data_IF_550732796415
#
_entry.id   IF_550732796415
#
_cell.length_a   1.000
_cell.length_b   1.000
_cell.length_c   1.000
_cell.angle_alpha   90.00
_cell.angle_beta   90.00
_cell.angle_gamma   90.00
#
_symmetry.space_group_name_H-M   'P 1'
#
loop_
_entity.id
_entity.type
_entity.pdbx_description
1 polymer ?
#
# COMPACT_ATOMS: atom_id res chain seq x y z
N UNK A 1 -47.23 48.74 41.96
CA UNK A 1 -46.51 49.58 40.89
C UNK A 1 -45.01 49.33 41.58
N UNK A 2 -43.74 48.81 41.27
CA UNK A 2 -42.33 49.05 41.80
C UNK A 2 -41.64 48.90 39.64
N UNK A 3 -41.42 50.04 39.50
CA UNK A 3 -40.32 49.83 38.51
C UNK A 3 -39.02 49.21 39.27
N UNK A 4 -38.45 48.63 38.32
CA UNK A 4 -36.50 48.74 38.33
C UNK A 4 -36.02 47.81 36.90
N UNK A 5 -36.13 48.19 36.05
CA UNK A 5 -34.42 48.45 35.46
C UNK A 5 -34.05 47.08 34.98
N UNK A 6 -34.04 47.20 33.22
CA UNK A 6 -33.27 46.64 32.66
C UNK A 6 -32.19 46.48 32.43
N UNK A 7 -31.49 45.48 32.94
CA UNK A 7 -29.61 45.88 32.65
C UNK A 7 -29.52 44.99 31.45
N UNK A 8 -28.90 45.80 30.30
CA UNK A 8 -28.11 45.74 29.00
C UNK A 8 -27.00 45.52 29.58
N UNK A 9 -26.62 43.86 29.34
CA UNK A 9 -25.72 43.49 29.15
C UNK A 9 -24.57 43.31 28.01
N UNK A 10 -23.22 44.38 27.63
CA UNK A 10 -22.73 43.94 26.59
C UNK A 10 -21.88 42.96 26.49
N UNK A 11 -21.66 42.34 24.98
CA UNK A 11 -21.39 41.56 24.38
C UNK A 11 -19.83 41.17 24.09
N UNK A 12 -19.14 40.70 24.76
CA UNK A 12 -17.72 40.55 24.51
C UNK A 12 -17.57 39.13 24.20
N UNK A 13 -17.07 39.05 22.69
CA UNK A 13 -16.80 37.83 22.03
C UNK A 13 -15.32 37.73 21.96
N UNK A 14 -14.53 36.81 22.74
CA UNK A 14 -12.77 36.87 22.65
C UNK A 14 -12.89 35.79 21.73
N UNK A 15 -12.52 36.30 20.43
CA UNK A 15 -12.22 35.43 19.04
C UNK A 15 -10.75 34.92 19.08
N UNK A 16 -10.66 33.55 20.24
CA UNK A 16 -9.38 33.27 19.24
C UNK A 16 -8.95 32.42 18.43
N UNK A 17 -8.00 32.88 17.81
CA UNK A 17 -7.92 32.52 16.38
C UNK A 17 -6.18 32.13 16.35
N UNK A 18 -6.74 30.56 16.88
CA UNK A 18 -5.33 29.69 16.89
C UNK A 18 -4.62 29.48 15.58
N UNK A 19 -3.86 30.11 15.03
CA UNK A 19 -3.26 29.91 13.97
C UNK A 19 -1.91 28.31 14.40
N UNK A 20 -2.41 27.51 13.57
CA UNK A 20 -1.54 25.86 13.46
C UNK A 20 -0.87 26.61 12.39
N UNK A 21 0.55 27.24 12.28
CA UNK A 21 1.26 27.00 11.31
C UNK A 21 1.71 25.88 11.27
N UNK A 22 1.62 25.04 9.63
CA UNK A 22 1.87 23.77 9.10
C UNK A 22 3.58 24.73 8.79
N UNK A 23 4.16 24.48 9.93
CA UNK A 23 6.08 23.93 9.78
C UNK A 23 6.27 23.04 9.04
N UNK A 24 6.20 23.03 7.31
CA UNK A 24 6.64 22.13 6.64
C UNK A 24 8.49 22.05 7.11
N UNK A 25 8.85 21.35 7.74
CA UNK A 25 10.57 21.10 7.78
C UNK A 25 10.92 20.92 6.37
N UNK A 26 11.87 21.67 5.84
CA UNK A 26 12.75 21.14 4.42
C UNK A 26 13.94 20.10 4.96
N UNK A 27 13.61 18.83 5.02
CA UNK A 27 14.71 18.17 4.87
C UNK A 27 15.93 18.32 3.84
N UNK A 28 17.01 19.21 4.13
CA UNK A 28 18.06 19.43 3.30
C UNK A 28 18.82 18.34 3.58
N UNK A 29 18.72 17.21 2.42
CA UNK A 29 20.02 16.00 2.29
C UNK A 29 21.21 16.79 1.75
N UNK A 30 22.27 16.38 2.69
CA UNK A 30 23.74 16.86 2.56
C UNK A 30 24.28 15.63 1.76
N UNK A 31 23.83 15.18 0.44
CA UNK A 31 24.84 14.43 -0.52
C UNK A 31 26.11 14.20 -0.32
N UNK A 32 26.88 13.12 0.01
CA UNK A 32 28.58 13.25 0.13
C UNK A 32 29.11 13.59 -0.87
N UNK A 33 30.03 14.27 -0.74
CA UNK A 33 30.82 14.64 -1.94
C UNK A 33 31.68 13.50 -2.60
N UNK A 34 31.35 13.13 -3.57
CA UNK A 34 31.73 11.88 -4.55
C UNK A 34 33.23 12.51 -4.52
N UNK A 35 34.58 11.73 -4.06
CA UNK A 35 35.54 11.73 -4.68
C UNK A 35 35.94 11.68 -6.07
N UNK A 36 36.07 12.64 -6.78
CA UNK A 36 36.63 12.32 -8.86
C UNK A 36 37.64 11.56 -8.90
N UNK A 37 38.25 10.17 -8.55
CA UNK A 37 39.33 9.50 -8.93
C UNK A 37 39.31 9.63 -10.15
N UNK A 38 41.06 10.59 -10.50
CA UNK A 38 41.48 10.69 -11.72
C UNK A 38 42.04 8.85 -12.45
N UNK A 39 41.66 8.97 -14.14
CA UNK A 39 42.36 7.80 -14.30
C UNK A 39 44.06 7.90 -14.55
N UNK A 40 44.68 6.29 -14.22
CA UNK A 40 45.83 6.31 -14.49
C UNK A 40 45.90 5.59 -15.55
N UNK A 41 46.78 5.69 -16.21
CA UNK A 41 47.72 5.60 -17.94
C UNK A 41 48.01 4.11 -17.83
N UNK A 42 47.70 2.99 -18.24
CA UNK A 42 48.51 2.25 -19.20
C UNK A 42 49.78 1.46 -18.97
N UNK A 43 49.71 0.14 -18.96
CA UNK A 43 51.34 -0.65 -19.31
C UNK A 43 50.54 -1.86 -20.05
N UNK A 44 50.99 -2.06 -21.28
CA UNK A 44 50.45 -3.42 -21.83
C UNK A 44 51.99 -4.27 -21.33
N UNK A 45 52.16 -5.66 -21.70
CA UNK A 45 52.60 -6.07 -22.27
C UNK A 45 52.04 -7.16 -23.46
N UNK A 46 52.09 -7.19 -24.78
CA UNK A 46 51.36 -8.49 -25.75
C UNK A 46 52.49 -9.29 -26.04
N UNK A 47 52.14 -10.51 -27.25
CA UNK A 47 50.88 -11.04 -27.01
C UNK A 47 50.99 -12.58 -26.99
N UNK A 48 49.94 -13.94 -26.91
CA UNK A 48 49.77 -15.03 -27.32
C UNK A 48 48.17 -14.98 -27.72
N UNK A 49 48.37 -15.13 -29.22
CA UNK A 49 48.12 -15.89 -30.53
C UNK A 49 47.03 -16.94 -29.86
N UNK A 50 45.78 -16.64 -29.94
CA UNK A 50 44.95 -17.76 -30.15
C UNK A 50 43.92 -17.06 -31.60
N UNK A 51 43.05 -17.88 -32.44
CA UNK A 51 42.45 -17.28 -33.56
C UNK A 51 40.83 -17.49 -32.30
N UNK A 52 40.35 -15.96 -32.65
CA UNK A 52 39.25 -16.08 -33.03
C UNK A 52 38.32 -15.57 -34.41
N UNK A 53 38.00 -15.94 -34.96
CA UNK A 53 36.70 -15.81 -36.03
C UNK A 53 35.91 -15.58 -35.86
N UNK A 54 35.53 -14.30 -36.81
CA UNK A 54 34.80 -12.95 -36.55
C UNK A 54 33.65 -13.65 -37.11
N UNK A 55 32.89 -14.07 -35.88
CA UNK A 55 31.44 -14.51 -35.62
C UNK A 55 30.59 -13.22 -35.78
N UNK A 56 30.11 -12.51 -36.68
CA UNK A 56 29.50 -10.76 -36.07
C UNK A 56 28.42 -11.46 -34.32
N UNK A 57 28.78 -10.69 -33.77
CA UNK A 57 27.54 -10.56 -32.81
C UNK A 57 26.64 -9.83 -32.80
N UNK A 58 25.68 -10.84 -33.68
CA UNK A 58 24.35 -9.85 -33.90
C UNK A 58 24.10 -10.36 -32.00
N UNK A 59 23.64 -8.58 -31.83
CA UNK A 59 23.12 -8.85 -29.98
C UNK A 59 21.61 -9.11 -30.33
N UNK A 60 21.69 -10.59 -29.67
CA UNK A 60 20.48 -11.28 -29.77
C UNK A 60 19.69 -10.33 -28.33
N UNK A 61 18.57 -10.21 -28.56
CA UNK A 61 17.79 -9.64 -27.87
C UNK A 61 17.76 -10.86 -26.27
N UNK A 62 17.96 -10.62 -25.38
CA UNK A 62 18.10 -12.14 -24.78
C UNK A 62 16.23 -12.13 -24.45
N UNK A 63 15.78 -13.15 -24.40
CA UNK A 63 14.68 -13.41 -24.71
C UNK A 63 14.04 -13.86 -23.64
N UNK A 64 12.56 -12.52 -22.63
CA UNK A 64 11.95 -13.02 -21.48
C UNK A 64 11.82 -13.90 -21.67
N UNK A 65 12.01 -14.78 -20.52
CA UNK A 65 11.03 -16.07 -20.39
C UNK A 65 10.24 -15.42 -19.30
N UNK A 66 9.10 -16.32 -18.90
CA UNK A 66 8.18 -16.08 -18.13
C UNK A 66 8.76 -16.50 -16.89
N UNK A 67 8.74 -15.72 -15.72
CA UNK A 67 9.29 -16.40 -14.67
C UNK A 67 8.60 -17.62 -14.51
N UNK A 68 9.46 -18.48 -13.69
CA UNK A 68 8.80 -19.82 -13.56
C UNK A 68 8.95 -20.21 -11.75
N UNK A 69 7.55 -20.33 -11.62
CA UNK A 69 7.64 -20.82 -10.17
C UNK A 69 8.44 -21.82 -9.18
N UNK A 70 8.98 -21.47 -7.81
CA UNK A 70 9.43 -21.88 -7.57
C UNK A 70 9.02 -22.09 -5.93
N UNK A 71 10.04 -22.92 -5.23
CA UNK A 71 9.24 -23.21 -3.86
C UNK A 71 9.38 -22.15 -2.67
N UNK A 72 9.68 -20.94 -3.12
CA UNK A 72 10.16 -19.87 -2.36
C UNK A 72 9.05 -18.71 -2.98
N UNK A 73 8.37 -18.53 -1.84
CA UNK A 73 6.94 -17.72 -2.15
C UNK A 73 7.41 -16.04 -2.23
N UNK A 74 6.47 -15.49 -3.35
CA UNK A 74 6.81 -14.37 -3.71
C UNK A 74 5.94 -13.39 -3.76
N UNK A 75 5.87 -12.23 -2.81
CA UNK A 75 4.75 -11.47 -2.83
C UNK A 75 4.54 -10.78 -4.37
N UNK A 76 3.15 -10.58 -4.66
CA UNK A 76 3.15 -10.18 -6.01
C UNK A 76 2.84 -8.22 -5.60
N UNK A 77 3.45 -7.58 -5.52
CA UNK A 77 3.11 -6.37 -4.75
C UNK A 77 2.44 -5.37 -5.83
N UNK A 78 2.53 -5.58 -7.28
CA UNK A 78 1.10 -4.92 -7.54
C UNK A 78 -0.04 -5.37 -7.49
N UNK A 79 -0.64 -6.67 -6.75
CA UNK A 79 -1.74 -6.79 -6.31
C UNK A 79 -2.22 -6.94 -5.45
N UNK A 80 -1.14 -5.88 -4.09
CA UNK A 80 -1.82 -5.30 -2.71
C UNK A 80 -2.66 -4.78 -3.17
N UNK A 81 -4.29 -4.69 -2.44
CA UNK A 81 -4.42 -4.17 -2.10
C UNK A 81 -5.29 -3.71 -0.53
N UNK A 82 -5.61 -2.70 -0.21
CA UNK A 82 -6.33 -2.10 0.95
C UNK A 82 -7.34 -1.74 0.96
N UNK A 83 -8.56 -2.53 1.18
CA UNK A 83 -9.88 -2.02 1.79
C UNK A 83 -10.07 -1.47 2.93
N UNK A 84 -11.54 -0.96 3.35
CA UNK A 84 -11.78 -0.68 4.44
C UNK A 84 -13.31 -1.40 4.11
N UNK A 85 -13.53 -1.97 5.73
CA UNK A 85 -15.40 -2.28 5.85
C UNK A 85 -15.56 -1.40 6.71
N UNK A 86 -16.85 -0.94 6.19
CA UNK A 86 -17.53 0.32 6.81
C UNK A 86 -18.74 -0.75 7.52
N UNK A 87 -19.15 -0.26 8.83
CA UNK A 87 -20.11 -0.41 9.20
C UNK A 87 -21.32 0.81 9.66
N UNK A 88 -22.42 0.71 10.41
CA UNK A 88 -23.45 1.64 10.37
C UNK A 88 -23.47 1.72 11.97
N UNK A 89 -22.88 1.13 12.76
CA UNK A 89 -22.85 1.04 13.91
C UNK A 89 -21.39 1.03 14.62
N UNK A 90 -20.94 1.61 15.47
CA UNK A 90 -19.25 1.64 16.61
C UNK A 90 -19.57 1.20 18.12
N UNK A 91 -19.37 0.11 18.26
CA UNK A 91 -19.30 -0.76 19.18
C UNK A 91 -18.87 0.07 20.33
N UNK A 92 -18.24 0.99 20.56
CA UNK A 92 -18.42 1.98 21.75
C UNK A 92 -19.38 2.62 22.11
N UNK A 93 -20.67 3.01 21.05
CA UNK A 93 -21.77 3.86 21.67
C UNK A 93 -22.67 2.93 20.61
N UNK A 94 -23.00 1.58 21.82
CA UNK A 94 -24.17 0.96 20.88
C UNK A 94 -25.31 1.29 20.65
N UNK A 95 -26.12 2.19 21.74
CA UNK A 95 -27.02 3.06 21.92
C UNK A 95 -27.32 4.20 20.66
N UNK A 96 -26.02 4.50 20.10
CA UNK A 96 -25.97 5.46 19.08
C UNK A 96 -26.45 4.67 17.64
N UNK A 97 -27.61 4.86 17.07
CA UNK A 97 -28.22 4.41 15.31
C UNK A 97 -27.48 5.74 14.92
N UNK A 98 -26.86 5.14 13.56
CA UNK A 98 -26.67 6.04 12.33
C UNK A 98 -24.92 6.55 12.86
N UNK A 99 -24.13 6.16 13.17
CA UNK A 99 -22.60 6.16 13.93
C UNK A 99 -21.62 4.87 13.41
N UNK A 100 -21.20 5.35 11.93
CA UNK A 100 -20.35 4.59 10.98
C UNK A 100 -19.15 4.17 11.66
N UNK A 101 -18.59 3.36 11.82
CA UNK A 101 -17.24 2.71 12.22
C UNK A 101 -16.57 2.01 10.76
N UNK A 102 -15.32 1.58 10.88
CA UNK A 102 -14.49 1.09 10.03
C UNK A 102 -13.58 -0.15 10.68
N UNK A 103 -12.89 -1.18 9.69
CA UNK A 103 -11.79 -1.80 9.97
C UNK A 103 -10.85 -2.08 8.81
N UNK A 104 -9.72 -2.16 8.61
CA UNK A 104 -9.35 -1.95 6.98
C UNK A 104 -9.17 -3.56 6.75
N UNK A 105 -9.19 -3.86 5.76
CA UNK A 105 -8.61 -5.59 4.94
C UNK A 105 -7.31 -5.32 3.96
N UNK A 106 -7.05 -6.57 3.62
CA UNK A 106 -5.79 -6.53 3.02
C UNK A 106 -6.22 -7.74 2.09
N UNK A 107 -5.46 -7.60 0.84
CA UNK A 107 -5.33 -8.70 -0.12
C UNK A 107 -4.50 -8.99 -1.25
N UNK A 108 -3.93 -9.75 -1.58
CA UNK A 108 -2.68 -9.93 -2.11
C UNK A 108 -2.89 -11.32 -3.09
N UNK A 109 -1.96 -11.44 -3.92
CA UNK A 109 -1.18 -12.59 -4.56
C UNK A 109 0.13 -12.75 -3.88
N UNK A 110 0.54 -14.26 -4.33
CA UNK A 110 1.47 -14.59 -4.19
C UNK A 110 2.34 -15.82 -4.67
N UNK A 111 2.93 -15.71 -5.68
CA UNK A 111 3.85 -16.73 -6.68
C UNK A 111 4.18 -17.98 -6.28
N UNK A 112 4.07 -18.93 -6.21
CA UNK A 112 5.16 -20.04 -6.10
C UNK A 112 4.74 -21.78 -6.80
N UNK A 113 5.14 -22.34 -6.70
CA UNK A 113 4.77 -23.70 -7.02
C UNK A 113 3.94 -24.71 -6.29
N UNK A 114 3.32 -24.32 -5.24
CA UNK A 114 2.33 -24.94 -4.46
C UNK A 114 3.15 -25.63 -3.59
N UNK A 115 4.68 -25.76 -3.63
CA UNK A 115 5.53 -26.77 -2.57
C UNK A 115 5.42 -26.75 -1.01
N UNK A 116 4.54 -25.41 -0.80
CA UNK A 116 5.17 -25.06 0.35
C UNK A 116 3.48 -24.72 1.13
N UNK A 117 2.99 -25.00 2.79
CA UNK A 117 2.08 -24.43 2.82
C UNK A 117 2.41 -22.71 3.55
N UNK A 118 1.58 -21.85 2.77
CA UNK A 118 1.80 -20.41 3.05
C UNK A 118 1.19 -20.02 4.69
N UNK A 119 1.80 -19.25 5.45
CA UNK A 119 1.33 -18.94 6.91
C UNK A 119 1.64 -17.36 7.02
N UNK A 120 0.43 -16.34 6.84
CA UNK A 120 0.69 -15.11 7.13
C UNK A 120 -0.30 -14.34 8.05
N UNK A 121 0.54 -13.24 8.53
CA UNK A 121 -0.49 -12.75 9.26
C UNK A 121 -0.12 -10.81 9.18
N UNK A 122 -1.67 -10.13 9.15
CA UNK A 122 -1.09 -9.16 8.91
C UNK A 122 -1.79 -8.44 10.31
N UNK A 123 -0.41 -7.31 10.64
CA UNK A 123 -0.25 -6.67 11.57
C UNK A 123 -0.75 -5.47 11.34
N UNK A 124 -1.96 -4.98 12.11
CA UNK A 124 -2.45 -3.51 12.03
C UNK A 124 -1.47 -2.33 12.64
N UNK A 125 -1.00 -1.00 12.79
CA UNK A 125 -0.58 -0.06 13.17
C UNK A 125 -1.51 1.15 13.62
N UNK A 126 -2.57 1.90 14.34
CA UNK A 126 -2.89 3.04 14.83
C UNK A 126 -2.21 3.93 14.15
N UNK A 127 -2.76 5.21 13.06
CA UNK A 127 -2.03 6.46 12.73
C UNK A 127 -1.16 7.09 13.60
N UNK A 128 -1.16 6.30 15.25
CA UNK A 128 0.15 6.75 16.03
C UNK A 128 0.95 6.05 15.65
N UNK A 129 1.27 5.04 15.22
CA UNK A 129 2.01 4.10 15.57
C UNK A 129 1.71 2.87 15.84
N UNK A 130 1.25 3.22 16.91
CA UNK A 130 1.02 1.96 18.25
C UNK A 130 0.45 0.92 17.32
N UNK A 131 0.80 -0.52 18.13
CA UNK A 131 -0.01 -1.87 17.45
C UNK A 131 -1.75 -1.50 17.76
N UNK A 132 -2.28 -2.09 16.93
CA UNK A 132 -3.92 -1.87 16.36
C UNK A 132 -4.02 -3.12 17.21
N UNK A 133 -4.24 -4.22 16.15
CA UNK A 133 -4.86 -5.44 15.92
C UNK A 133 -3.44 -6.62 15.14
N UNK A 134 -3.88 -7.87 14.78
CA UNK A 134 -3.16 -8.88 14.15
C UNK A 134 -4.02 -9.68 13.66
N UNK A 135 -4.43 -10.04 12.50
CA UNK A 135 -5.41 -11.56 12.30
C UNK A 135 -4.17 -12.13 11.10
N UNK A 136 -4.76 -13.26 11.25
CA UNK A 136 -4.37 -14.47 10.40
C UNK A 136 -4.97 -14.38 8.92
N UNK A 137 -4.29 -14.08 8.06
CA UNK A 137 -5.12 -14.02 6.72
C UNK A 137 -5.45 -15.66 6.28
N UNK A 138 -6.37 -15.47 5.29
CA UNK A 138 -7.13 -16.82 4.71
C UNK A 138 -6.14 -16.80 3.02
N UNK A 139 -5.98 -17.86 3.17
CA UNK A 139 -5.58 -18.63 1.51
C UNK A 139 -6.75 -18.96 0.66
N UNK A 140 -6.68 -18.54 -0.54
CA UNK A 140 -7.73 -19.05 -1.90
C UNK A 140 -6.98 -20.27 -2.22
N UNK A 141 -7.60 -20.86 -3.25
CA UNK A 141 -7.24 -21.82 -4.17
C UNK A 141 -6.15 -20.85 -4.91
N UNK A 142 -5.46 -22.35 -5.53
CA UNK A 142 -3.99 -22.11 -6.27
C UNK A 142 -4.86 -21.72 -7.63
N UNK A 143 -4.39 -20.74 -8.18
CA UNK A 143 -4.89 -20.55 -9.86
C UNK A 143 -3.63 -21.54 -10.64
N UNK A 144 -4.28 -21.45 -11.60
CA UNK A 144 -3.27 -22.35 -13.32
C UNK A 144 -2.09 -21.80 -13.68
N UNK A 145 -1.91 -20.54 -13.00
CA UNK A 145 -0.63 -19.25 -12.98
C UNK A 145 0.03 -19.52 -11.70
N UNK A 146 -0.09 -20.31 -11.02
CA UNK A 146 0.61 -20.87 -9.89
C UNK A 146 0.92 -19.74 -8.72
N UNK A 147 -0.25 -19.09 -9.06
CA UNK A 147 -0.71 -17.77 -7.81
C UNK A 147 -1.67 -18.16 -6.93
N UNK A 148 -1.61 -17.57 -5.59
CA UNK A 148 -2.87 -18.34 -4.77
C UNK A 148 -3.05 -16.42 -4.01
N UNK A 149 -4.29 -16.30 -4.25
CA UNK A 149 -5.35 -15.21 -3.10
C UNK A 149 -4.75 -14.90 -1.78
N UNK A 150 -4.58 -14.06 -1.16
CA UNK A 150 -4.11 -14.12 0.36
C UNK A 150 -5.22 -12.97 0.59
N UNK A 151 -5.72 -12.91 1.43
CA UNK A 151 -6.90 -11.81 2.11
C UNK A 151 -7.05 -11.89 3.46
N UNK A 152 -7.22 -10.70 3.79
CA UNK A 152 -8.17 -10.52 5.52
C UNK A 152 -9.13 -11.97 5.66
N UNK A 153 -9.31 -12.06 6.93
CA UNK A 153 -10.39 -13.06 7.26
C UNK A 153 -11.42 -12.03 7.78
N UNK A 154 -12.81 -12.55 7.23
CA UNK A 154 -14.17 -11.54 7.66
C UNK A 154 -15.09 -12.07 8.95
N UNK A 155 -14.24 -13.17 9.63
CA UNK A 155 -14.43 -13.67 11.04
C UNK A 155 -14.30 -13.21 11.87
N UNK A 156 -13.38 -11.81 11.99
CA UNK A 156 -13.16 -10.96 13.39
C UNK A 156 -14.19 -10.81 13.83
N UNK A 157 -14.12 -10.43 15.19
CA UNK A 157 -15.28 -9.41 16.02
C UNK A 157 -14.30 -8.32 15.52
N UNK A 158 -15.57 -7.90 13.91
CA UNK A 158 -15.40 -6.27 13.93
C UNK A 158 -15.97 -5.50 14.74
N UNK A 159 -17.06 -5.54 15.70
CA UNK A 159 -17.27 -5.05 16.80
C UNK A 159 -16.38 -4.72 18.06
N UNK A 160 -15.20 -5.01 17.87
CA UNK A 160 -14.03 -5.03 19.15
C UNK A 160 -12.77 -4.01 18.16
N UNK A 161 -12.37 -4.08 17.27
CA UNK A 161 -11.44 -3.84 16.13
C UNK A 161 -11.87 -2.62 15.88
N UNK A 162 -12.87 -2.48 15.37
CA UNK A 162 -13.52 -1.42 14.17
C UNK A 162 -12.81 -0.12 15.43
N UNK A 163 -13.11 1.23 14.55
CA UNK A 163 -12.96 2.73 14.80
C UNK A 163 -13.62 3.61 13.86
N UNK A 164 -13.59 5.09 14.44
CA UNK A 164 -13.98 6.06 13.66
C UNK A 164 -12.79 6.84 13.74
N UNK A 165 -12.00 6.88 13.57
CA UNK A 165 -10.89 8.14 13.37
C UNK A 165 -9.75 7.83 11.94
N UNK A 166 -9.93 8.56 11.78
CA UNK A 166 -9.30 9.05 10.29
C UNK A 166 -7.69 9.10 10.68
N UNK A 167 -6.95 8.64 9.48
CA UNK A 167 -5.51 8.74 9.45
C UNK A 167 -4.67 8.08 8.38
N UNK A 168 -3.23 8.31 8.82
CA UNK A 168 -2.25 7.55 7.80
C UNK A 168 -1.73 6.33 9.18
N UNK A 169 -2.41 4.67 9.10
CA UNK A 169 -2.07 3.56 9.96
C UNK A 169 -0.69 2.66 9.03
N UNK A 170 -0.70 2.26 9.46
CA UNK A 170 0.39 1.31 9.20
C UNK A 170 -0.09 -0.30 8.66
N UNK A 171 0.54 -0.83 7.89
CA UNK A 171 0.64 -2.63 7.71
C UNK A 171 1.56 -3.13 7.48
N UNK A 172 1.85 -4.31 8.39
CA UNK A 172 3.29 -5.19 7.97
C UNK A 172 2.85 -6.54 8.22
N UNK A 173 2.80 -7.56 6.64
CA UNK A 173 2.99 -9.03 6.65
C UNK A 173 4.08 -9.91 7.13
N UNK A 174 3.87 -10.31 7.64
CA UNK A 174 4.30 -11.42 8.18
C UNK A 174 4.32 -13.07 7.75
N UNK A 175 5.48 -13.48 6.98
CA UNK A 175 5.59 -15.03 7.36
C UNK A 175 5.71 -16.00 8.92
N UNK A 176 4.50 -16.45 9.16
CA UNK A 176 4.74 -16.97 10.34
C UNK A 176 5.39 -18.35 10.90
N UNK A 177 6.25 -18.86 9.63
CA UNK A 177 6.79 -19.63 9.48
C UNK A 177 8.17 -19.74 9.94
N UNK A 178 8.80 -18.40 9.54
CA UNK A 178 10.02 -17.57 9.80
C UNK A 178 9.82 -16.51 10.53
N UNK A 179 9.24 -16.14 10.46
CA UNK A 179 8.73 -14.63 11.05
C UNK A 179 9.38 -12.80 10.15
N UNK A 180 9.66 -13.53 9.09
CA UNK A 180 9.79 -12.74 7.75
C UNK A 180 9.05 -11.72 7.32
N UNK A 181 8.93 -10.58 7.29
CA UNK A 181 8.75 -9.68 7.13
C UNK A 181 8.44 -9.31 5.07
N UNK A 182 7.18 -9.63 4.95
CA UNK A 182 6.66 -9.57 2.72
C UNK A 182 6.89 -8.34 2.87
N UNK A 183 6.00 -7.73 3.75
CA UNK A 183 5.52 -6.58 3.40
C UNK A 183 5.35 -5.70 4.61
N UNK A 184 5.96 -4.01 4.48
CA UNK A 184 5.73 -2.93 5.22
C UNK A 184 5.07 -1.95 4.77
N UNK A 185 3.92 -1.36 4.99
CA UNK A 185 3.93 -0.07 4.41
C UNK A 185 2.84 0.64 5.66
N UNK A 186 2.52 2.14 4.67
CA UNK A 186 1.57 2.88 5.25
C UNK A 186 0.22 3.11 4.16
N UNK A 187 -0.87 3.67 4.80
CA UNK A 187 -2.39 3.84 4.51
C UNK A 187 -2.82 4.61 4.71
N UNK A 188 -3.45 5.65 3.74
CA UNK A 188 -4.22 6.48 4.76
C UNK A 188 -5.68 6.42 4.18
N UNK A 189 -6.09 6.67 5.53
CA UNK A 189 -7.87 6.44 5.07
C UNK A 189 -8.74 7.77 5.63
N UNK A 190 -9.49 8.01 4.59
CA UNK A 190 -10.35 9.42 4.94
C UNK A 190 -11.59 8.64 4.82
N UNK A 191 -12.81 9.87 5.22
CA UNK A 191 -14.28 9.56 5.07
C UNK A 191 -14.99 10.85 4.73
N UNK A 192 -16.42 10.07 3.99
CA UNK A 192 -17.25 11.07 3.15
C UNK A 192 -18.66 11.36 4.29
N UNK A 193 -19.05 12.34 4.58
CA UNK A 193 -20.59 12.31 5.10
C UNK A 193 -20.96 11.70 3.94
N UNK A 194 -22.22 10.55 4.63
CA UNK A 194 -22.70 9.66 3.44
C UNK A 194 -24.79 10.71 3.00
N UNK A 195 -25.23 11.64 3.89
CA UNK A 195 -25.69 12.23 4.10
C UNK A 195 -25.87 13.83 4.56
N UNK A 196 -24.80 14.77 3.52
CA UNK A 196 -24.40 15.90 3.88
C UNK A 196 -25.88 16.82 4.21
N UNK A 197 -26.01 17.59 5.47
CA UNK A 197 -26.49 18.18 5.81
C UNK A 197 -27.79 18.04 6.63
N UNK A 198 -28.29 16.66 7.20
CA UNK A 198 -28.84 16.25 8.18
C UNK A 198 -28.22 16.26 9.43
N UNK A 199 -28.62 16.76 10.59
CA UNK A 199 -27.95 16.13 11.64
C UNK A 199 -28.27 15.01 12.59
N UNK A 200 -29.32 14.25 11.73
CA UNK A 200 -29.50 13.25 12.48
C UNK A 200 -28.15 11.44 11.74
N UNK A 201 -27.71 12.34 11.09
CA UNK A 201 -26.77 11.30 10.47
C UNK A 201 -25.29 11.84 10.39
N UNK A 202 -25.11 13.04 10.98
CA UNK A 202 -23.85 13.64 11.34
C UNK A 202 -22.75 12.71 11.64
N UNK A 203 -23.17 11.57 12.24
CA UNK A 203 -22.01 10.47 12.61
C UNK A 203 -21.74 9.74 11.45
N UNK A 204 -22.68 9.43 10.55
CA UNK A 204 -22.67 8.15 9.38
C UNK A 204 -21.46 8.61 8.45
N UNK A 205 -21.15 7.79 8.07
CA UNK A 205 -19.28 7.97 7.18
C UNK A 205 -19.21 6.84 6.31
N UNK A 206 -18.92 7.04 4.92
CA UNK A 206 -18.46 6.39 4.21
C UNK A 206 -17.10 6.34 4.58
N UNK A 207 -15.83 5.71 4.76
CA UNK A 207 -14.80 5.57 4.95
C UNK A 207 -14.16 4.51 3.00
N UNK A 208 -13.01 5.49 3.08
CA UNK A 208 -12.66 4.87 2.33
C UNK A 208 -10.88 4.84 1.87
N UNK A 209 -9.83 3.64 1.68
CA UNK A 209 -8.88 4.16 1.34
C UNK A 209 -8.27 5.11 0.54
N UNK A 210 -7.94 6.07 0.96
CA UNK A 210 -7.52 7.07 0.13
C UNK A 210 -5.48 6.88 -0.33
N UNK A 211 -6.12 6.01 -1.70
CA UNK A 211 -5.29 5.55 -2.34
C UNK A 211 -5.02 6.39 -3.34
N UNK A 212 -3.66 7.22 -3.07
CA UNK A 212 -3.17 8.65 -4.08
C UNK A 212 -3.12 7.98 -5.08
N UNK A 213 -4.10 8.84 -5.79
CA UNK A 213 -4.46 7.48 -7.37
C UNK A 213 -3.60 8.17 -8.68
N UNK A 214 -2.61 8.34 -8.37
CA UNK A 214 -1.29 9.12 -9.31
C UNK A 214 -0.32 8.12 -9.55
N UNK A 215 -0.80 6.88 -9.65
CA UNK A 215 0.43 5.71 -9.92
C UNK A 215 -0.54 4.79 -11.46
N UNK A 216 -0.83 5.30 -12.41
CA UNK A 216 -0.68 4.83 -13.69
C UNK A 216 0.15 3.66 -13.50
N UNK A 217 0.75 2.40 -13.39
CA UNK A 217 1.70 1.63 -13.73
C UNK A 217 1.34 1.04 -14.85
N UNK A 218 1.77 1.46 -15.80
CA UNK A 218 2.05 0.75 -17.34
C UNK A 218 2.91 -0.06 -17.17
N UNK A 219 2.93 -1.40 -17.86
CA UNK A 219 3.64 -2.32 -18.16
C UNK A 219 3.88 -1.89 -19.57
N UNK A 220 4.68 -2.03 -19.63
CA UNK A 220 5.01 -1.84 -21.23
C UNK A 220 6.02 -3.22 -21.28
N UNK A 221 5.67 -4.43 -22.09
CA UNK A 221 5.77 -5.88 -22.42
C UNK A 221 6.08 -6.00 -23.27
N UNK A 222 6.78 -6.66 -24.14
CA UNK A 222 7.27 -7.70 -25.63
C UNK A 222 6.35 -8.86 -25.69
N UNK A 223 5.21 -8.87 -26.37
CA UNK A 223 4.81 -10.51 -26.12
C UNK A 223 5.79 -11.30 -27.05
N UNK A 224 5.90 -12.24 -26.57
CA UNK A 224 6.75 -13.49 -27.74
C UNK A 224 5.86 -14.27 -28.08
N UNK A 225 5.37 -14.39 -29.17
CA UNK A 225 4.65 -15.47 -29.80
C UNK A 225 5.40 -16.52 -31.03
N UNK A 226 6.01 -17.44 -30.54
CA UNK A 226 6.96 -18.69 -31.47
C UNK A 226 6.54 -18.97 -32.80
N UNK A 227 5.35 -18.46 -32.63
CA UNK A 227 4.17 -18.50 -34.36
C UNK A 227 5.02 -17.11 -35.54
N UNK A 228 5.62 -15.90 -34.85
CA UNK A 228 5.99 -14.98 -35.46
C UNK A 228 7.58 -14.74 -35.38
N UNK A 229 8.25 -15.08 -36.07
CA UNK A 229 9.89 -14.84 -36.30
C UNK A 229 11.07 -13.52 -36.00
N UNK A 230 9.58 -12.99 -36.37
CA UNK A 230 10.42 -11.41 -36.59
C UNK A 230 9.56 -10.02 -36.10
N UNK A 231 8.75 -10.02 -35.21
CA UNK A 231 7.89 -9.07 -34.27
C UNK A 231 7.85 -9.01 -33.13
N UNK A 232 9.01 -8.60 -31.96
CA UNK A 232 8.33 -8.28 -31.06
C UNK A 232 7.36 -6.75 -30.65
N UNK A 233 6.14 -7.03 -30.98
CA UNK A 233 4.88 -6.32 -30.77
C UNK A 233 5.07 -5.78 -29.57
N UNK A 234 5.64 -4.20 -28.96
CA UNK A 234 5.04 -3.79 -27.67
C UNK A 234 3.32 -3.90 -27.34
N UNK A 235 3.23 -4.24 -26.05
CA UNK A 235 2.05 -4.07 -25.40
C UNK A 235 2.35 -3.36 -24.24
N UNK A 236 1.33 -2.46 -24.47
CA UNK A 236 0.82 -1.81 -23.20
C UNK A 236 -0.05 -1.98 -22.45
N UNK A 237 0.32 -2.92 -21.48
CA UNK A 237 -0.61 -3.34 -20.29
C UNK A 237 -1.00 -1.97 -19.58
N UNK A 238 -2.13 -1.57 -19.00
CA UNK A 238 -2.44 -0.64 -18.27
C UNK A 238 -3.48 -1.15 -17.42
N UNK A 239 -3.27 -1.19 -16.05
CA UNK A 239 -4.03 -1.66 -15.26
C UNK A 239 -4.70 -0.38 -14.18
#
# INVERSE_FOLDING_TARGET
MRERSVGLLPLVVLVWLSFCGISMAQFTIKLPKIKKEQPKTEQTPNPAEKDQSTGRAVGGFDVLSPPKADSIPRLLRDSLEINVRTESRYWKFPKQDNYSSWIPTVKFNVFFDNSVNLRYNAEWTNADGTPWFTEPLRFGSGGADQTVRISSDFSQDFDKTSTVTTGTYGLKIVNTKNNEIIFQGKFKIAKHPLFPGDPKYKNSFLFYTDNDWLLPTGYVGFQYNDSFESALKPNVYVV
#
